data_IF_498887558581
#
_entry.id   IF_498887558581
#
_cell.length_a   1.000
_cell.length_b   1.000
_cell.length_c   1.000
_cell.angle_alpha   90.00
_cell.angle_beta   90.00
_cell.angle_gamma   90.00
#
_symmetry.space_group_name_H-M   'P 1'
#
loop_
_entity.id
_entity.type
_entity.pdbx_description
1 polymer ?
#
# COMPACT_ATOMS: atom_id res chain seq x y z
N UNK A 1 -24.92 5.46 2.33
CA UNK A 1 -23.97 5.82 1.08
C UNK A 1 -23.48 6.31 1.59
N UNK A 2 -22.06 6.53 1.94
CA UNK A 2 -21.19 7.68 2.00
C UNK A 2 -20.41 7.47 0.97
N UNK A 3 -20.97 7.83 -0.25
CA UNK A 3 -19.88 7.86 -1.67
C UNK A 3 -18.65 8.45 -1.74
N UNK A 4 -18.81 9.89 -1.23
CA UNK A 4 -17.73 10.82 -1.00
C UNK A 4 -16.80 10.34 -0.15
N UNK A 5 -17.31 10.01 0.79
CA UNK A 5 -16.16 9.16 2.14
C UNK A 5 -15.26 8.26 1.56
N UNK A 6 -16.10 7.13 0.82
CA UNK A 6 -15.35 6.23 0.49
C UNK A 6 -14.48 7.18 -0.27
N UNK A 7 -14.70 7.79 -1.44
CA UNK A 7 -13.42 8.57 -2.34
C UNK A 7 -12.27 9.01 -1.54
N UNK A 8 -12.73 10.12 -0.89
CA UNK A 8 -11.63 10.30 0.27
C UNK A 8 -10.86 9.37 0.93
N UNK A 9 -11.40 8.65 1.09
CA UNK A 9 -10.69 7.19 2.04
C UNK A 9 -9.59 6.81 1.03
N UNK A 10 -10.44 6.38 -0.13
CA UNK A 10 -9.31 5.23 -1.00
C UNK A 10 -8.27 6.51 -1.62
N UNK A 11 -8.70 8.14 -1.85
CA UNK A 11 -7.70 8.82 -2.39
C UNK A 11 -6.51 9.16 -1.46
N UNK A 12 -6.77 9.43 0.48
CA UNK A 12 -6.08 9.18 1.12
C UNK A 12 -5.39 7.53 1.25
N UNK A 13 -5.74 6.66 1.16
CA UNK A 13 -4.54 5.40 1.34
C UNK A 13 -4.14 5.08 0.21
N UNK A 14 -4.17 5.80 -1.27
CA UNK A 14 -3.49 5.91 -2.34
C UNK A 14 -2.29 6.92 -1.66
N UNK A 15 -2.15 8.28 -1.44
CA UNK A 15 -1.49 9.40 -1.26
C UNK A 15 -0.79 8.99 0.24
N UNK A 16 -1.14 7.89 1.02
CA UNK A 16 -0.65 7.26 2.21
C UNK A 16 0.83 6.35 1.69
N UNK A 17 0.75 5.29 0.71
CA UNK A 17 1.15 4.57 0.13
C UNK A 17 2.02 5.30 -0.51
N UNK A 18 1.62 6.39 -1.13
CA UNK A 18 2.92 7.00 -2.04
C UNK A 18 3.87 7.88 -1.53
N UNK A 19 3.36 8.59 -0.49
CA UNK A 19 4.48 9.07 0.48
C UNK A 19 5.13 8.36 1.93
N UNK A 20 4.79 7.42 1.58
CA UNK A 20 5.39 6.60 2.64
C UNK A 20 7.17 6.40 2.22
N UNK A 21 7.65 6.38 1.41
CA UNK A 21 8.77 6.39 1.21
C UNK A 21 9.30 7.90 1.24
N UNK A 22 9.09 9.10 1.44
CA UNK A 22 9.80 10.10 1.75
C UNK A 22 10.30 10.32 3.13
N UNK A 23 9.88 9.81 3.98
CA UNK A 23 10.85 9.77 5.18
C UNK A 23 11.96 8.90 5.42
N UNK A 24 11.69 7.82 4.74
CA UNK A 24 13.42 6.96 4.46
C UNK A 24 14.19 7.64 3.85
N UNK A 25 14.19 8.43 3.28
CA UNK A 25 14.89 9.21 2.62
C UNK A 25 15.29 10.87 3.44
N UNK A 26 14.77 10.88 4.04
CA UNK A 26 15.40 11.93 5.26
C UNK A 26 15.83 11.54 6.32
N UNK A 27 15.39 10.64 6.91
CA UNK A 27 15.80 9.99 8.60
C UNK A 27 16.57 9.17 8.51
N UNK A 28 17.40 8.53 7.55
CA UNK A 28 18.72 7.40 7.80
C UNK A 28 18.98 6.44 8.95
N UNK A 29 17.68 6.39 9.53
CA UNK A 29 17.38 5.57 10.66
C UNK A 29 16.95 4.06 10.57
N UNK A 30 16.93 3.26 11.53
CA UNK A 30 16.63 2.20 11.76
C UNK A 30 15.39 1.74 10.78
N UNK A 31 14.51 2.72 10.77
CA UNK A 31 13.13 1.97 9.76
C UNK A 31 13.38 2.49 8.52
N UNK A 32 14.43 2.69 8.31
CA UNK A 32 14.41 3.82 6.50
C UNK A 32 14.43 2.18 5.62
N UNK A 33 14.67 1.38 5.96
CA UNK A 33 14.71 0.33 5.05
C UNK A 33 13.21 -0.72 5.12
N UNK A 34 12.46 -0.84 6.13
CA UNK A 34 11.18 -0.91 6.34
C UNK A 34 10.08 -0.15 5.14
N UNK A 35 10.68 1.09 5.22
CA UNK A 35 10.34 2.35 5.08
C UNK A 35 10.15 2.35 3.08
N UNK A 36 11.51 2.06 2.78
CA UNK A 36 11.84 1.81 1.35
C UNK A 36 11.26 0.45 0.70
N UNK A 37 11.09 -0.65 1.74
CA UNK A 37 10.21 -1.88 1.16
C UNK A 37 8.78 -1.34 1.54
N UNK A 38 8.15 -0.75 1.92
CA UNK A 38 7.09 -0.06 2.13
C UNK A 38 6.93 0.79 0.74
N UNK A 39 7.66 1.77 0.07
CA UNK A 39 7.77 2.46 -0.68
C UNK A 39 7.00 2.04 -2.51
N UNK A 40 5.53 2.37 -2.57
CA UNK A 40 4.94 1.31 -3.78
C UNK A 40 5.64 2.90 -4.73
N UNK A 41 6.05 3.85 -4.99
CA UNK A 41 6.91 4.46 -5.47
C UNK A 41 8.22 3.55 -6.46
N UNK A 42 8.91 2.77 -4.98
CA UNK A 42 9.85 2.00 -5.35
C UNK A 42 9.88 1.07 -6.40
N UNK A 43 8.72 0.14 -6.16
CA UNK A 43 8.34 -1.07 -6.56
C UNK A 43 7.84 -0.53 -7.82
N UNK A 44 7.17 1.12 -8.17
CA UNK A 44 6.52 0.86 -9.63
C UNK A 44 7.24 1.44 -10.44
N UNK A 45 8.53 1.98 -9.83
CA UNK A 45 9.08 3.01 -10.88
C UNK A 45 10.41 2.44 -11.02
N UNK A 46 10.90 1.78 -10.36
CA UNK A 46 12.50 0.97 -10.57
C UNK A 46 12.39 -0.17 -11.05
N UNK A 47 11.24 -1.20 -11.60
CA UNK A 47 10.93 -2.54 -12.03
C UNK A 47 10.16 -2.21 -13.06
N UNK A 48 8.23 -2.21 -12.52
CA UNK A 48 7.60 -2.44 -12.85
C UNK A 48 7.28 -1.56 -14.74
N UNK A 49 7.86 -0.16 -14.07
CA UNK A 49 7.75 1.06 -15.27
C UNK A 49 9.04 0.63 -16.34
N UNK A 50 9.59 -0.21 -16.15
CA UNK A 50 11.02 -0.84 -16.60
C UNK A 50 10.94 -1.84 -17.28
N UNK A 51 9.85 -2.71 -17.07
CA UNK A 51 9.23 -3.85 -17.88
C UNK A 51 10.10 -4.94 -16.83
N UNK A 52 11.18 -4.75 -15.82
CA UNK A 52 11.72 -5.98 -14.53
C UNK A 52 10.69 -5.87 -13.88
N UNK A 53 10.42 -7.32 -13.90
CA UNK A 53 9.68 -8.18 -12.76
C UNK A 53 10.86 -8.70 -11.40
N UNK A 54 10.77 -8.15 -9.93
CA UNK A 54 11.43 -8.90 -9.12
C UNK A 54 10.44 -9.67 -8.30
N UNK A 55 11.12 -10.62 -7.78
CA UNK A 55 10.05 -11.62 -6.81
C UNK A 55 9.92 -10.68 -5.35
N UNK A 56 10.63 -9.31 -5.16
CA UNK A 56 10.35 -8.16 -3.99
C UNK A 56 9.07 -7.63 -4.59
N UNK A 57 8.89 -7.40 -5.56
CA UNK A 57 7.58 -6.67 -5.99
C UNK A 57 6.21 -7.53 -5.92
N UNK A 58 6.68 -8.82 -6.30
CA UNK A 58 5.79 -9.76 -6.73
C UNK A 58 4.84 -9.89 -5.03
N UNK A 59 5.77 -10.38 -4.31
CA UNK A 59 5.41 -10.59 -2.94
C UNK A 59 4.69 -9.27 -2.08
N UNK A 60 5.38 -7.99 -2.68
CA UNK A 60 4.56 -6.67 -1.97
C UNK A 60 2.93 -6.30 -2.37
N UNK A 61 2.69 -6.60 -3.68
CA UNK A 61 1.65 -6.51 -4.44
C UNK A 61 0.54 -7.98 -3.53
N UNK A 62 1.21 -8.87 -3.43
CA UNK A 62 0.53 -9.82 -2.98
C UNK A 62 0.32 -9.65 -1.38
N UNK A 63 1.22 -9.10 -0.63
CA UNK A 63 0.80 -9.05 0.68
C UNK A 63 -0.25 -7.97 0.73
N UNK A 64 -0.06 -6.71 -0.33
CA UNK A 64 -1.70 -6.02 -0.32
C UNK A 64 -2.68 -5.78 -0.39
N UNK A 65 -2.54 -7.28 -1.94
CA UNK A 65 -3.99 -7.81 -2.31
C UNK A 65 -4.27 -8.63 -1.29
N UNK A 66 -3.70 -9.38 0.03
CA UNK A 66 -4.48 -10.20 1.05
C UNK A 66 -4.33 -9.32 2.30
N UNK A 67 -4.20 -8.14 2.04
CA UNK A 67 -4.55 -7.07 2.99
C UNK A 67 -5.85 -6.67 2.66
N UNK A 68 -5.89 -6.38 1.05
CA UNK A 68 -7.20 -5.77 0.80
C UNK A 68 -8.60 -6.75 0.84
N UNK A 69 -8.09 -7.56 0.43
CA UNK A 69 -9.07 -8.92 1.08
C UNK A 69 -9.56 -9.24 2.12
N UNK A 70 -8.40 -9.29 3.46
CA UNK A 70 -8.69 -9.13 4.61
C UNK A 70 -9.76 -8.26 5.23
N UNK A 71 -9.26 -7.03 4.67
CA UNK A 71 -10.31 -6.17 4.63
C UNK A 71 -11.95 -5.88 4.36
N UNK A 72 -11.78 -6.55 3.44
CA UNK A 72 -12.93 -6.51 2.76
C UNK A 72 -13.95 -7.78 3.25
N UNK A 73 -13.09 -8.41 3.94
CA UNK A 73 -14.15 -9.79 4.61
C UNK A 73 -14.34 -9.39 5.82
N UNK A 74 -13.19 -8.86 6.73
CA UNK A 74 -13.88 -8.06 7.85
C UNK A 74 -14.87 -7.15 7.85
N UNK A 75 -15.00 -6.33 6.95
CA UNK A 75 -16.36 -5.37 6.69
C UNK A 75 -17.14 -6.38 6.34
N UNK A 76 -17.44 -7.16 5.80
CA UNK A 76 -18.59 -8.07 5.35
C UNK A 76 -19.33 -8.53 6.64
N UNK A 77 -18.41 -8.81 7.65
CA UNK A 77 -18.71 -10.37 8.66
C UNK A 77 -19.00 -8.79 9.44
N UNK A 78 -18.78 -7.63 9.62
CA UNK A 78 -19.04 -6.54 10.35
C UNK A 78 -20.31 -6.20 10.29
N UNK A 79 -20.70 -6.61 8.78
CA UNK A 79 -21.88 -5.70 8.32
C UNK A 79 -23.20 -7.02 8.99
N UNK A 80 -22.70 -8.47 8.40
CA UNK A 80 -23.27 -9.68 9.10
C UNK A 80 -23.55 -9.79 10.58
N UNK A 81 -23.14 -9.24 11.31
CA UNK A 81 -23.01 -9.18 13.26
C UNK A 81 -23.58 -8.09 13.34
N UNK A 82 -23.79 -6.85 13.12
CA UNK A 82 -25.01 -5.75 12.92
C UNK A 82 -26.50 -5.95 12.68
#
# INVERSE_FOLDING_TARGET
>A
SNQNAAFFATLGVILLLWLIGAPAEVSGSLGSEILTYLDLRSHFYNTFYRGIIDLSDIIYYLSLISLALFIGTVNVEAKRWK
#
